data_IF_162542974603
#
_entry.id   IF_162542974603
#
_cell.length_a   1.000
_cell.length_b   1.000
_cell.length_c   1.000
_cell.angle_alpha   90.00
_cell.angle_beta   90.00
_cell.angle_gamma   90.00
#
_symmetry.space_group_name_H-M   'P 1'
#
loop_
_entity.id
_entity.type
_entity.pdbx_description
1 polymer ?
#
# COMPACT_ATOMS: atom_id res chain seq x y z
N UNK A 1 -11.50 -3.51 -2.30
CA UNK A 1 -10.20 -4.14 -2.01
C UNK A 1 -9.47 -2.63 -0.89
N UNK A 2 -9.12 -2.48 0.43
CA UNK A 2 -8.90 -1.77 0.97
C UNK A 2 -7.35 -1.37 0.90
N UNK A 3 -6.82 -0.20 0.23
CA UNK A 3 -5.69 -0.13 -0.07
C UNK A 3 -4.98 1.17 1.13
N UNK A 4 -4.08 0.77 1.99
CA UNK A 4 -3.78 1.82 3.13
C UNK A 4 -2.33 2.18 2.91
N UNK A 5 -2.09 3.12 2.31
CA UNK A 5 -0.72 4.05 2.92
C UNK A 5 -0.56 3.94 3.96
N UNK A 6 0.24 3.41 4.28
CA UNK A 6 1.06 3.48 5.90
C UNK A 6 2.40 4.48 5.65
N UNK A 7 2.04 6.02 5.77
CA UNK A 7 3.32 6.84 5.90
C UNK A 7 2.56 7.90 6.31
N UNK A 8 4.05 9.14 6.74
CA UNK A 8 3.75 10.45 7.15
C UNK A 8 4.31 11.24 6.18
N UNK A 9 3.32 10.90 4.93
CA UNK A 9 3.13 11.79 3.90
C UNK A 9 4.61 11.81 2.50
N UNK A 10 5.71 11.51 2.75
CA UNK A 10 6.93 11.27 2.10
C UNK A 10 6.85 11.24 0.72
N UNK A 11 7.64 11.43 -0.14
CA UNK A 11 7.67 11.33 -1.69
C UNK A 11 7.27 10.01 -2.11
N UNK A 12 8.05 9.60 -1.78
CA UNK A 12 8.10 8.09 -1.71
C UNK A 12 6.54 7.30 -1.40
N UNK A 13 6.27 7.92 -0.65
CA UNK A 13 4.56 7.26 -0.16
C UNK A 13 3.97 7.84 -1.04
N UNK A 14 3.69 9.07 -1.98
CA UNK A 14 2.95 9.26 -2.94
C UNK A 14 3.37 8.57 -4.32
N UNK A 15 4.64 8.36 -4.55
CA UNK A 15 4.65 7.43 -6.14
C UNK A 15 3.82 5.84 -5.51
N UNK A 16 4.12 5.47 -4.19
CA UNK A 16 3.95 4.03 -3.90
C UNK A 16 2.26 4.21 -4.22
N UNK A 17 1.20 5.55 -4.03
CA UNK A 17 0.10 5.34 -3.91
C UNK A 17 -0.19 5.45 -5.44
N UNK A 18 0.47 6.03 -6.14
CA UNK A 18 0.24 6.29 -7.46
C UNK A 18 0.12 4.93 -8.65
N UNK A 19 1.24 4.45 -7.98
CA UNK A 19 1.94 2.88 -8.60
C UNK A 19 0.53 1.69 -8.47
N UNK A 20 0.36 1.84 -6.88
CA UNK A 20 -0.79 0.91 -6.72
C UNK A 20 -2.09 1.30 -7.22
N UNK A 21 -2.58 2.61 -6.67
CA UNK A 21 -3.63 3.04 -7.91
C UNK A 21 -3.53 2.65 -9.59
N UNK A 22 -2.85 2.82 -10.21
CA UNK A 22 -2.11 2.74 -11.53
C UNK A 22 -2.63 0.85 -11.76
N UNK A 23 -1.74 0.33 -10.78
CA UNK A 23 -1.46 -0.93 -11.56
C UNK A 23 -3.15 -1.53 -10.58
N UNK A 24 -3.64 -1.38 -9.65
CA UNK A 24 -5.17 -2.10 -9.31
C UNK A 24 -6.62 -1.64 -10.54
N UNK A 25 -6.00 -0.42 -10.84
CA UNK A 25 -7.27 0.39 -12.25
C UNK A 25 -6.48 -0.59 -13.44
N UNK A 26 -5.36 -0.94 -13.22
CA UNK A 26 -4.77 -1.73 -14.68
C UNK A 26 -5.42 -2.87 -14.67
N UNK A 27 -5.45 -3.96 -13.80
CA UNK A 27 -6.04 -5.12 -13.40
C UNK A 27 -7.44 -5.00 -13.06
N UNK A 28 -8.45 -3.99 -12.86
CA UNK A 28 -9.88 -3.99 -12.73
C UNK A 28 -10.33 -4.27 -11.59
N UNK A 29 -9.61 -4.43 -10.69
CA UNK A 29 -10.16 -4.21 -9.01
C UNK A 29 -11.07 -3.19 -8.65
N UNK A 30 -11.81 -3.79 -7.56
CA UNK A 30 -12.36 -2.66 -7.10
C UNK A 30 -11.60 -2.06 -5.68
N UNK A 31 -10.62 -0.89 -5.61
CA UNK A 31 -9.69 -0.42 -4.64
C UNK A 31 -10.62 0.92 -3.99
N UNK A 32 -9.86 0.56 -2.85
CA UNK A 32 -10.20 2.29 -1.87
C UNK A 32 -9.25 2.38 -1.19
N UNK A 33 -8.53 4.04 -1.53
CA UNK A 33 -7.39 4.42 -1.26
C UNK A 33 -7.46 4.99 0.11
N UNK A 34 -6.57 4.07 1.01
CA UNK A 34 -7.01 5.41 2.20
C UNK A 34 -5.60 5.23 2.49
N UNK A 35 -5.58 6.72 3.07
CA UNK A 35 -3.52 7.45 3.52
C UNK A 35 -3.64 7.15 5.37
N UNK A 36 -2.79 6.36 5.93
CA UNK A 36 -2.54 6.34 7.08
C UNK A 36 -1.44 7.72 7.50
N UNK A 37 -1.88 8.36 7.84
CA UNK A 37 -0.60 9.46 7.93
C UNK A 37 -0.57 9.11 9.60
N UNK A 38 -1.58 8.59 11.01
CA UNK A 38 -1.71 8.10 11.73
C UNK A 38 -0.75 7.46 12.43
N UNK A 39 0.70 8.11 12.81
CA UNK A 39 1.73 7.32 13.56
C UNK A 39 0.93 5.81 14.33
N UNK A 40 -0.15 6.01 15.17
CA UNK A 40 -0.78 5.11 16.48
C UNK A 40 -1.06 4.02 15.35
N UNK A 41 -2.13 4.66 14.06
CA UNK A 41 -2.24 3.68 13.01
C UNK A 41 -1.06 2.63 12.70
N UNK A 42 0.10 3.19 12.09
CA UNK A 42 1.13 2.59 11.40
C UNK A 42 1.64 1.51 12.51
N UNK A 43 1.77 1.69 13.74
CA UNK A 43 2.37 1.35 15.22
C UNK A 43 1.22 0.18 15.04
N UNK A 44 -0.11 -0.17 15.20
CA UNK A 44 -1.35 -1.07 15.27
C UNK A 44 -0.67 -1.85 14.00
N UNK A 45 -0.69 -1.27 13.22
CA UNK A 45 -0.43 -2.09 11.45
C UNK A 45 0.93 -3.07 12.13
N UNK A 46 1.93 -2.81 13.14
CA UNK A 46 3.23 -3.17 13.02
C UNK A 46 4.28 -3.11 11.78
N UNK A 47 3.93 -1.53 11.67
CA UNK A 47 4.95 -1.19 10.10
C UNK A 47 6.00 -0.80 11.12
N UNK A 48 7.47 -0.50 11.22
CA UNK A 48 8.59 0.00 12.23
C UNK A 48 9.00 0.96 11.36
N UNK A 49 9.31 0.72 9.78
CA UNK A 49 9.72 1.54 9.19
C UNK A 49 8.75 2.09 8.08
N UNK A 50 8.13 3.22 7.52
CA UNK A 50 7.56 3.91 6.56
C UNK A 50 8.77 4.01 5.31
N UNK A 51 7.89 4.19 4.22
CA UNK A 51 6.61 3.82 3.66
C UNK A 51 6.00 2.34 3.68
N UNK A 52 4.57 1.88 4.41
CA UNK A 52 3.82 0.72 4.13
C UNK A 52 2.66 0.62 3.15
N UNK A 53 2.70 -0.33 2.81
CA UNK A 53 1.41 -0.56 1.97
C UNK A 53 1.13 -1.75 2.52
N UNK A 54 -0.31 -1.82 3.33
CA UNK A 54 -1.66 -2.74 3.77
C UNK A 54 -2.98 -2.73 2.52
N UNK A 55 -3.58 -4.08 2.80
CA UNK A 55 -4.37 -4.11 1.69
C UNK A 55 -5.64 -5.13 2.36
N UNK A 56 -6.70 -4.14 2.97
CA UNK A 56 -7.69 -4.99 4.34
C UNK A 56 -6.76 -5.14 5.02
N UNK A 57 -6.34 -4.60 5.59
CA UNK A 57 -6.10 -4.61 7.10
C UNK A 57 -4.48 -4.93 7.21
N UNK A 58 -4.07 -6.07 5.97
CA UNK A 58 -3.07 -6.52 6.12
C UNK A 58 -1.51 -5.83 5.32
N UNK A 59 -0.89 -5.69 6.28
CA UNK A 59 0.59 -5.45 5.79
C UNK A 59 1.00 -6.08 4.88
N UNK A 60 0.82 -5.77 3.68
CA UNK A 60 2.08 -6.26 2.47
C UNK A 60 3.31 -6.18 2.51
N UNK A 61 3.66 -4.74 2.44
CA UNK A 61 5.32 -4.34 2.71
C UNK A 61 5.13 -2.88 3.75
N UNK A 62 6.86 -2.80 4.13
CA UNK A 62 7.05 -1.55 4.73
C UNK A 62 8.65 -1.78 4.99
N UNK A 63 9.17 -0.61 4.87
CA UNK A 63 10.55 0.05 5.34
C UNK A 63 10.96 0.65 3.51
N UNK A 64 10.32 -0.04 2.79
CA UNK A 64 10.88 0.22 1.20
C UNK A 64 9.56 1.00 0.12
N UNK A 65 10.28 1.26 -1.13
CA UNK A 65 9.72 1.09 -1.70
C UNK A 65 9.73 0.59 -3.30
N UNK A 66 8.63 -0.46 -3.59
CA UNK A 66 8.89 -1.35 -4.52
C UNK A 66 8.87 -0.68 -6.18
N UNK A 67 9.17 -1.84 -6.47
CA UNK A 67 8.93 -1.04 -8.47
C UNK A 67 7.25 -1.66 -8.93
N UNK A 68 7.13 -1.17 -9.80
CA UNK A 68 5.85 -1.26 -10.79
C UNK A 68 5.50 -2.75 -10.44
N UNK A 69 5.89 -3.97 -10.84
CA UNK A 69 5.88 -5.15 -11.24
C UNK A 69 5.76 -5.80 -9.20
N UNK A 70 6.46 -5.30 -8.70
CA UNK A 70 6.12 -6.01 -7.08
C UNK A 70 4.98 -5.31 -6.75
N UNK A 71 4.20 -4.62 -7.04
CA UNK A 71 2.84 -3.83 -6.53
C UNK A 71 2.12 -4.26 -7.48
N UNK A 72 2.25 -5.11 -8.26
CA UNK A 72 1.00 -5.64 -9.24
C UNK A 72 0.71 -6.93 -8.86
N UNK A 73 2.22 -7.68 -8.17
CA UNK A 73 1.92 -9.20 -7.14
C UNK A 73 1.73 -8.66 -6.09
N UNK A 74 2.05 -8.24 -5.27
CA UNK A 74 0.98 -7.84 -4.61
C UNK A 74 -0.39 -7.64 -3.79
N UNK A 75 -0.24 -6.75 -5.00
CA UNK A 75 -1.98 -6.57 -5.38
C UNK A 75 -2.43 -8.10 -5.65
N UNK A 76 -2.14 -8.54 -6.46
CA UNK A 76 -2.54 -9.76 -7.26
C UNK A 76 -2.38 -10.80 -5.83
N UNK A 77 -1.64 -10.62 -4.69
CA UNK A 77 -1.87 -12.12 -3.71
C UNK A 77 -2.37 -11.48 -2.78
N UNK A 78 -2.66 -9.92 -3.15
CA UNK A 78 -4.18 -9.79 -1.50
C UNK A 78 -5.12 -9.65 -2.08
N UNK A 79 -5.74 -9.83 -3.21
CA UNK A 79 -6.73 -10.08 -4.22
C UNK A 79 -7.36 -11.33 -4.03
N UNK A 80 -6.16 -12.70 -3.94
CA UNK A 80 -7.08 -13.88 -3.94
C UNK A 80 -6.20 -14.36 -5.25
N UNK A 81 -6.12 -13.79 -6.08
CA UNK A 81 -5.33 -14.73 -7.41
C UNK A 81 -4.04 -14.90 -7.48
#
# INVERSE_FOLDING_TARGET
MKIQILGTGCPKCKKLTELAEAAAKEMGLDYEIEKVTDISKILDFGVMSTPGLAVDGKVLLSGHLPSSDQIKRLLAQAAGR
#
